data_IF_089734509721
#
_entry.id   IF_089734509721
#
_cell.length_a   1.000
_cell.length_b   1.000
_cell.length_c   1.000
_cell.angle_alpha   90.00
_cell.angle_beta   90.00
_cell.angle_gamma   90.00
#
_symmetry.space_group_name_H-M   'P 1'
#
loop_
_entity.id
_entity.type
_entity.pdbx_description
1 polymer ?
#
# COMPACT_ATOMS: atom_id res chain seq x y z
N UNK A 1 12.15 -21.78 24.16
CA UNK A 1 11.16 -21.17 23.44
C UNK A 1 11.28 -20.30 25.48
N UNK A 2 11.39 -19.00 25.14
CA UNK A 2 11.30 -18.29 26.60
C UNK A 2 9.73 -18.27 26.74
N UNK A 3 9.17 -18.50 28.11
CA UNK A 3 7.69 -18.85 28.53
C UNK A 3 6.84 -17.42 27.99
N UNK A 4 6.03 -17.38 27.61
CA UNK A 4 5.37 -16.04 27.40
C UNK A 4 4.72 -15.12 28.38
N UNK A 5 4.57 -16.06 29.83
CA UNK A 5 4.25 -15.45 30.71
C UNK A 5 5.50 -14.19 31.47
N UNK A 6 6.45 -14.23 30.82
CA UNK A 6 7.42 -12.79 31.52
C UNK A 6 7.14 -11.90 30.33
N UNK A 7 6.67 -11.72 29.46
CA UNK A 7 6.66 -10.62 28.82
C UNK A 7 5.95 -9.80 29.25
N UNK A 8 6.13 -8.17 29.46
CA UNK A 8 5.84 -7.13 30.31
C UNK A 8 4.47 -6.67 29.34
N UNK A 9 3.56 -6.36 29.56
CA UNK A 9 2.16 -5.37 29.12
C UNK A 9 2.49 -4.29 29.59
N UNK A 10 3.33 -3.54 29.92
CA UNK A 10 3.72 -1.85 30.04
C UNK A 10 4.70 -1.38 28.83
N UNK A 11 4.54 -0.99 28.40
CA UNK A 11 5.67 0.20 27.05
C UNK A 11 6.84 0.12 27.47
N UNK A 12 7.38 0.73 28.77
CA UNK A 12 8.64 0.99 29.28
C UNK A 12 9.40 -0.15 29.26
N UNK A 13 8.93 -1.14 30.10
CA UNK A 13 9.29 -2.33 30.77
C UNK A 13 9.46 -3.74 29.07
N UNK A 14 8.20 -3.29 28.66
CA UNK A 14 8.37 -4.03 27.12
C UNK A 14 9.51 -3.67 26.10
N UNK A 15 9.66 -2.78 26.00
CA UNK A 15 10.86 -1.65 25.37
C UNK A 15 12.31 -2.03 26.60
N UNK A 16 12.58 -2.20 27.47
CA UNK A 16 13.71 -2.70 28.08
C UNK A 16 13.71 -4.43 27.87
N UNK A 17 13.00 -5.28 28.04
CA UNK A 17 12.87 -6.51 26.82
C UNK A 17 13.12 -7.04 26.15
N UNK A 18 12.44 -6.08 24.72
CA UNK A 18 12.78 -6.13 23.60
C UNK A 18 14.57 -6.09 23.00
N UNK A 19 14.93 -4.49 23.81
CA UNK A 19 16.53 -4.30 23.84
C UNK A 19 17.23 -5.69 24.52
N UNK A 20 16.80 -6.42 25.81
CA UNK A 20 17.78 -7.37 26.02
C UNK A 20 17.33 -8.36 24.78
N UNK A 21 16.73 -8.82 24.29
CA UNK A 21 16.20 -9.93 23.24
C UNK A 21 17.46 -9.69 22.48
N UNK A 22 17.63 -8.51 21.34
CA UNK A 22 18.69 -8.13 20.78
C UNK A 22 19.99 -8.67 21.07
N UNK A 23 20.00 -8.82 22.63
CA UNK A 23 21.84 -8.99 22.79
C UNK A 23 21.75 -10.77 22.77
N UNK A 24 20.81 -11.42 22.77
CA UNK A 24 21.10 -12.97 22.34
C UNK A 24 21.38 -13.47 20.61
N UNK A 25 21.49 -12.40 19.81
CA UNK A 25 22.03 -12.52 18.89
C UNK A 25 23.12 -12.86 18.85
N UNK A 26 24.11 -14.13 18.16
CA UNK A 26 25.35 -13.86 17.98
C UNK A 26 25.75 -14.25 16.29
N UNK A 27 27.08 -14.92 15.94
CA UNK A 27 27.52 -15.12 15.00
C UNK A 27 26.86 -16.22 14.40
N UNK A 28 26.79 -17.21 14.91
CA UNK A 28 26.13 -18.59 14.53
C UNK A 28 24.79 -18.46 14.65
N UNK A 29 23.99 -17.56 14.72
CA UNK A 29 22.56 -16.88 14.93
C UNK A 29 22.03 -15.63 15.16
N UNK A 30 22.55 -15.14 13.60
CA UNK A 30 22.23 -13.20 13.92
C UNK A 30 21.13 -12.68 13.65
N UNK A 31 20.41 -11.81 13.88
CA UNK A 31 19.75 -11.01 13.90
C UNK A 31 18.69 -10.03 13.14
N UNK A 32 18.12 -10.06 11.83
CA UNK A 32 18.10 -9.06 10.82
C UNK A 32 16.17 -9.05 10.88
N UNK A 33 16.03 -7.68 11.38
CA UNK A 33 14.57 -7.39 11.40
C UNK A 33 14.20 -6.20 10.81
N UNK A 34 13.24 -6.66 9.98
CA UNK A 34 12.47 -6.02 8.90
C UNK A 34 11.08 -5.45 9.81
N UNK A 35 11.23 -4.11 9.88
CA UNK A 35 10.15 -3.28 9.99
C UNK A 35 9.09 -2.30 9.21
N UNK A 36 8.07 -3.06 8.30
CA UNK A 36 7.34 -2.38 7.39
C UNK A 36 7.00 -0.96 7.91
N UNK A 37 5.99 0.15 7.10
CA UNK A 37 5.69 1.27 7.94
C UNK A 37 5.53 1.28 9.30
N UNK A 38 6.72 1.57 9.89
CA UNK A 38 6.37 2.08 11.09
C UNK A 38 5.69 3.72 11.56
N UNK A 39 5.13 4.29 10.42
CA UNK A 39 4.56 5.35 11.01
C UNK A 39 2.74 4.94 10.94
N UNK A 40 2.34 3.14 10.25
CA UNK A 40 0.85 3.16 10.71
C UNK A 40 1.10 2.49 11.71
N UNK A 41 2.03 2.46 12.56
CA UNK A 41 1.94 1.70 14.42
C UNK A 41 0.59 2.87 15.08
N UNK A 42 -0.59 2.39 15.85
CA UNK A 42 -1.21 2.58 16.51
C UNK A 42 -1.12 2.10 17.84
N UNK A 43 -1.46 3.04 18.40
CA UNK A 43 -1.51 2.98 19.89
C UNK A 43 -0.17 3.59 21.16
N UNK A 44 0.39 4.49 20.57
CA UNK A 44 1.12 5.23 21.11
C UNK A 44 0.54 6.77 21.25
N UNK A 45 -0.33 6.33 22.51
CA UNK A 45 -1.12 7.94 22.40
C UNK A 45 -0.37 9.20 22.56
N UNK A 46 0.88 9.95 22.94
CA UNK A 46 1.74 10.41 22.98
C UNK A 46 2.72 10.42 22.09
N UNK A 47 3.18 11.66 21.53
CA UNK A 47 4.44 11.86 20.48
C UNK A 47 5.42 10.95 20.69
N UNK A 48 5.69 9.99 19.30
CA UNK A 48 6.81 9.69 19.37
C UNK A 48 6.85 7.95 19.11
N UNK A 49 5.78 7.42 18.14
CA UNK A 49 5.75 6.32 18.15
C UNK A 49 6.93 5.06 18.30
N UNK A 50 8.05 5.70 17.09
CA UNK A 50 9.24 5.04 17.17
C UNK A 50 10.14 5.14 17.87
N UNK A 51 9.95 5.83 19.08
CA UNK A 51 11.17 6.14 20.50
C UNK A 51 11.54 5.10 21.00
N UNK A 52 10.55 3.70 20.75
CA UNK A 52 11.33 2.56 21.83
C UNK A 52 12.17 2.10 20.74
N UNK A 53 12.87 2.21 19.72
CA UNK A 53 13.62 1.48 18.50
C UNK A 53 15.00 2.37 18.99
N UNK A 54 16.02 0.97 19.04
CA UNK A 54 17.09 0.86 19.88
C UNK A 54 18.60 1.99 18.46
N UNK A 55 18.86 2.96 19.12
CA UNK A 55 19.80 3.97 18.39
C UNK A 55 21.49 3.28 17.88
N UNK A 56 21.35 2.17 18.88
CA UNK A 56 22.38 1.27 19.53
C UNK A 56 22.18 -0.30 18.77
N UNK A 57 22.80 -0.91 18.25
CA UNK A 57 22.70 -2.43 17.81
C UNK A 57 23.49 -3.06 18.48
N UNK A 58 23.28 -4.13 19.12
CA UNK A 58 24.59 -5.31 19.43
C UNK A 58 24.97 -5.97 18.06
N UNK A 59 26.18 -6.16 18.28
CA UNK A 59 26.91 -7.06 17.33
C UNK A 59 26.25 -8.50 16.94
N UNK A 60 26.26 -8.40 15.46
CA UNK A 60 25.35 -9.80 14.73
C UNK A 60 23.74 -9.29 14.43
N UNK A 61 23.18 -8.11 15.44
CA UNK A 61 22.11 -7.72 15.03
C UNK A 61 21.83 -6.46 14.16
N UNK A 62 21.05 -6.23 13.31
CA UNK A 62 20.62 -5.57 11.90
C UNK A 62 19.21 -5.28 12.08
N UNK A 63 18.47 -4.12 12.13
CA UNK A 63 17.32 -3.57 12.10
C UNK A 63 17.05 -2.72 10.99
N UNK A 64 16.22 -2.84 9.92
CA UNK A 64 15.47 -1.93 8.39
C UNK A 64 14.40 -1.66 9.00
N UNK A 65 14.37 -0.23 8.87
CA UNK A 65 12.69 0.19 9.07
C UNK A 65 12.72 1.21 7.44
N UNK A 66 11.56 0.66 7.21
CA UNK A 66 11.01 1.95 6.51
C UNK A 66 9.96 2.88 6.83
N UNK A 67 9.72 4.22 6.44
CA UNK A 67 8.82 4.59 7.04
C UNK A 67 8.58 5.86 5.24
N UNK A 68 7.06 6.68 5.21
CA UNK A 68 6.85 7.48 4.73
C UNK A 68 7.63 8.93 5.03
N UNK A 69 7.90 9.60 3.83
CA UNK A 69 8.42 10.76 3.86
C UNK A 69 7.54 11.71 2.45
N UNK A 70 6.86 12.63 3.03
CA UNK A 70 6.11 13.60 2.11
C UNK A 70 6.58 14.91 2.11
N UNK A 71 7.18 15.43 1.31
CA UNK A 71 6.93 16.61 1.29
C UNK A 71 6.19 17.82 1.48
N UNK A 72 5.29 17.51 0.58
CA UNK A 72 3.36 17.96 0.82
C UNK A 72 2.90 17.75 2.25
N UNK A 73 3.20 16.53 3.09
CA UNK A 73 2.60 16.46 3.95
C UNK A 73 3.63 15.81 5.20
N UNK A 74 3.55 16.96 6.23
CA UNK A 74 4.38 16.97 7.41
C UNK A 74 3.78 15.85 8.69
N UNK A 75 2.50 15.96 8.56
CA UNK A 75 1.76 14.38 9.35
C UNK A 75 2.33 13.31 9.08
N UNK A 76 2.27 12.93 8.01
CA UNK A 76 2.71 11.23 7.29
C UNK A 76 4.69 11.39 7.19
N UNK A 77 5.30 12.28 7.03
CA UNK A 77 6.27 12.34 7.55
C UNK A 77 6.83 12.62 8.94
N UNK A 78 6.14 12.81 9.82
CA UNK A 78 5.92 12.69 11.37
C UNK A 78 7.36 11.96 12.26
N UNK A 79 7.50 10.90 11.84
CA UNK A 79 8.04 9.54 12.71
C UNK A 79 9.19 9.79 11.22
N UNK A 80 9.68 9.98 10.21
CA UNK A 80 10.69 10.17 9.55
C UNK A 80 11.88 11.35 10.18
N UNK A 81 10.85 12.38 10.42
CA UNK A 81 11.57 13.74 11.31
C UNK A 81 12.52 13.06 12.39
N UNK A 82 11.40 12.27 13.23
CA UNK A 82 11.82 11.58 14.61
C UNK A 82 13.08 11.00 14.56
N UNK A 83 12.78 9.84 13.59
CA UNK A 83 14.14 8.89 13.40
C UNK A 83 15.34 9.59 12.84
N UNK A 84 15.39 11.00 11.93
CA UNK A 84 16.51 11.37 11.89
C UNK A 84 16.41 12.45 12.70
N UNK A 85 16.51 12.94 13.91
CA UNK A 85 16.71 13.28 15.44
C UNK A 85 17.17 11.89 16.09
N UNK A 86 17.16 10.97 15.74
CA UNK A 86 17.36 10.00 16.98
C UNK A 86 18.52 9.36 16.40
N UNK A 87 18.69 9.16 14.79
CA UNK A 87 20.12 8.25 14.61
C UNK A 87 20.64 9.08 13.74
N UNK A 88 21.89 9.91 14.49
CA UNK A 88 22.72 10.88 13.93
C UNK A 88 23.93 10.38 12.46
N UNK A 89 23.51 8.86 11.94
CA UNK A 89 24.44 8.53 11.15
C UNK A 89 23.66 8.64 9.43
N UNK A 90 23.75 9.53 8.74
CA UNK A 90 23.72 9.94 7.51
C UNK A 90 23.16 8.88 6.53
N UNK A 91 24.18 7.55 6.38
CA UNK A 91 24.86 6.65 5.42
C UNK A 91 23.55 5.45 6.08
N UNK A 92 22.74 5.79 6.76
CA UNK A 92 21.19 4.66 7.32
C UNK A 92 20.49 5.35 6.76
N UNK A 93 20.30 6.26 6.23
CA UNK A 93 19.40 6.50 5.66
C UNK A 93 18.89 6.05 4.12
N UNK A 94 18.23 5.54 3.52
CA UNK A 94 18.70 5.70 2.04
C UNK A 94 16.89 6.27 1.44
N UNK A 95 16.81 7.01 0.73
CA UNK A 95 15.62 7.71 -0.17
C UNK A 95 15.56 6.76 -1.04
N UNK A 96 14.02 6.17 -1.25
CA UNK A 96 13.24 5.33 -2.42
C UNK A 96 12.84 6.97 -2.74
N UNK A 97 13.37 7.13 -4.01
CA UNK A 97 12.12 8.31 -5.08
C UNK A 97 11.34 7.63 -5.82
N UNK A 98 10.34 8.23 -6.48
CA UNK A 98 9.89 7.83 -7.79
C UNK A 98 10.99 7.41 -8.61
N UNK A 99 10.03 6.50 -9.67
CA UNK A 99 11.24 6.26 -10.67
C UNK A 99 12.11 6.41 -11.89
N UNK A 100 11.19 7.40 -12.52
CA UNK A 100 11.55 8.60 -13.26
C UNK A 100 11.24 7.93 -13.83
N UNK A 101 10.63 9.03 -15.62
CA UNK A 101 10.05 8.18 -17.04
C UNK A 101 10.69 6.92 -17.42
N UNK A 102 12.20 7.43 -17.99
CA UNK A 102 13.22 5.99 -18.37
C UNK A 102 12.57 4.85 -17.88
N UNK A 103 13.13 4.76 -16.75
CA UNK A 103 13.19 3.71 -15.37
C UNK A 103 11.69 3.16 -15.92
N UNK A 104 10.42 3.81 -15.45
CA UNK A 104 9.31 3.69 -15.54
C UNK A 104 8.93 2.81 -16.84
N UNK A 105 8.67 3.74 -18.11
CA UNK A 105 8.85 3.28 -19.43
C UNK A 105 9.51 2.01 -19.68
N UNK A 106 10.37 1.57 -19.54
CA UNK A 106 11.37 0.63 -19.34
C UNK A 106 10.49 -0.55 -18.31
N UNK A 107 9.89 -0.52 -17.39
CA UNK A 107 9.11 -1.79 -16.66
C UNK A 107 7.89 -1.30 -17.85
N UNK A 108 6.81 -0.53 -18.33
CA UNK A 108 6.00 -1.30 -19.09
C UNK A 108 6.35 -1.93 -20.24
N UNK A 109 7.11 -1.30 -20.79
CA UNK A 109 7.54 -2.20 -21.80
C UNK A 109 7.60 -3.82 -21.68
N UNK A 110 8.46 -4.21 -20.67
CA UNK A 110 9.05 -5.17 -19.98
C UNK A 110 7.38 -5.77 -19.66
N UNK A 111 6.58 -5.45 -18.86
CA UNK A 111 5.20 -5.89 -18.39
C UNK A 111 4.42 -5.97 -19.48
N UNK A 112 4.28 -5.25 -20.49
CA UNK A 112 3.27 -5.57 -22.02
C UNK A 112 4.23 -6.32 -22.69
N UNK A 113 5.43 -7.29 -22.40
CA UNK A 113 6.15 -8.05 -23.31
C UNK A 113 5.77 -8.99 -22.42
N UNK A 114 5.93 -9.47 -21.20
CA UNK A 114 5.17 -10.38 -20.21
C UNK A 114 4.32 -10.90 -20.57
N UNK A 115 2.99 -9.66 -20.98
CA UNK A 115 1.23 -9.76 -21.34
C UNK A 115 1.50 -10.10 -22.63
N UNK A 116 2.36 -10.78 -23.70
CA UNK A 116 2.29 -10.78 -24.68
C UNK A 116 1.30 -9.63 -25.71
N UNK A 117 1.35 -8.33 -24.96
CA UNK A 117 0.86 -7.08 -25.60
C UNK A 117 1.55 -6.13 -26.36
N UNK A 118 0.96 -5.58 -27.15
CA UNK A 118 1.63 -4.07 -27.27
C UNK A 118 0.62 -3.40 -27.75
N UNK A 119 1.22 -1.81 -27.69
CA UNK A 119 0.39 -0.31 -28.09
C UNK A 119 0.61 0.21 -29.40
N UNK A 120 -0.56 0.40 -29.89
CA UNK A 120 0.04 1.39 -31.15
C UNK A 120 0.79 2.55 -30.86
N UNK A 121 1.52 3.13 -31.81
CA UNK A 121 2.43 4.67 -31.50
C UNK A 121 1.58 5.69 -31.14
N UNK A 122 0.02 5.89 -31.38
CA UNK A 122 -0.76 7.01 -30.49
C UNK A 122 -0.34 6.72 -28.96
N UNK A 123 -0.93 5.30 -28.73
CA UNK A 123 -1.16 4.82 -26.97
C UNK A 123 -0.03 4.47 -26.77
N UNK A 124 0.92 4.61 -26.80
CA UNK A 124 2.39 4.82 -26.18
C UNK A 124 2.84 6.00 -25.79
N UNK A 125 2.67 7.16 -27.27
CA UNK A 125 2.91 8.29 -27.08
C UNK A 125 1.54 8.77 -24.94
N UNK A 126 0.56 8.31 -25.52
CA UNK A 126 -0.56 8.72 -24.29
C UNK A 126 0.21 8.02 -22.66
N UNK A 127 0.91 6.77 -22.95
CA UNK A 127 1.44 6.26 -21.99
C UNK A 127 2.69 7.09 -21.38
N UNK A 128 3.64 8.17 -22.33
CA UNK A 128 4.75 8.55 -22.05
C UNK A 128 4.27 9.78 -21.50
N UNK A 129 3.22 10.58 -22.20
CA UNK A 129 2.59 11.96 -21.57
C UNK A 129 2.00 11.68 -19.81
N UNK A 130 1.54 10.49 -19.56
CA UNK A 130 0.91 10.22 -18.69
C UNK A 130 2.30 9.72 -17.09
N UNK A 131 3.21 9.45 -17.92
CA UNK A 131 4.28 8.86 -16.62
C UNK A 131 5.32 10.18 -16.61
N UNK A 132 5.07 10.50 -18.11
CA UNK A 132 5.94 12.04 -17.58
C UNK A 132 5.21 13.23 -16.74
N UNK A 133 4.24 13.30 -16.19
CA UNK A 133 3.83 13.84 -15.09
C UNK A 133 3.75 12.75 -13.89
N UNK A 134 3.78 11.67 -13.58
CA UNK A 134 4.02 10.95 -12.29
C UNK A 134 4.73 9.99 -12.44
N UNK A 135 5.32 9.29 -12.05
CA UNK A 135 6.25 8.00 -12.02
C UNK A 135 6.31 6.91 -10.98
N UNK A 136 5.45 7.43 -10.00
CA UNK A 136 5.45 6.91 -8.59
C UNK A 136 5.25 5.16 -9.16
N UNK A 137 5.91 4.32 -8.68
CA UNK A 137 5.48 2.87 -9.11
C UNK A 137 3.80 2.75 -8.83
N UNK A 138 3.02 2.99 -7.96
CA UNK A 138 1.48 2.33 -7.92
C UNK A 138 1.11 3.04 -8.93
N UNK A 139 1.27 4.03 -9.13
CA UNK A 139 0.70 4.93 -11.34
C UNK A 139 1.19 4.09 -12.55
N UNK A 140 2.42 4.02 -12.15
CA UNK A 140 2.88 3.01 -13.29
C UNK A 140 2.20 1.44 -13.38
N UNK A 141 2.04 1.26 -12.36
CA UNK A 141 1.23 -0.16 -12.34
C UNK A 141 -0.07 0.02 -12.26
N UNK A 142 -1.06 1.14 -11.84
CA UNK A 142 -2.57 1.45 -12.42
C UNK A 142 -2.67 1.74 -14.09
N UNK A 143 -1.62 2.57 -14.32
CA UNK A 143 -1.11 2.66 -15.95
C UNK A 143 -1.26 1.33 -16.69
N UNK A 144 -0.20 0.61 -16.21
CA UNK A 144 0.17 -1.16 -16.82
C UNK A 144 -1.70 -1.29 -17.17
N UNK A 145 -2.38 -1.95 -15.67
CA UNK A 145 -3.08 -2.23 -15.43
C UNK A 145 -4.65 -2.02 -16.80
N UNK A 146 -4.64 -0.60 -17.04
CA UNK A 146 -5.37 -0.20 -17.86
C UNK A 146 -5.03 0.00 -19.47
N UNK A 147 -3.70 0.05 -19.76
CA UNK A 147 -3.39 -0.25 -20.95
C UNK A 147 -3.49 -1.92 -21.28
N UNK A 148 -3.53 -2.34 -20.76
CA UNK A 148 -3.72 -3.60 -21.15
C UNK A 148 -5.56 -3.97 -21.34
N UNK A 149 -5.96 -3.22 -21.14
CA UNK A 149 -7.48 -3.53 -21.72
C UNK A 149 -7.61 -2.62 -23.26
N UNK A 150 -7.02 -2.21 -23.34
CA UNK A 150 -6.90 -1.03 -24.45
C UNK A 150 -6.35 -2.28 -25.73
N UNK A 151 -7.29 -1.95 -27.01
CA UNK A 151 -7.37 -2.70 -27.84
C UNK A 151 -6.45 -1.92 -29.47
N UNK A 152 -5.53 -2.26 -30.64
CA UNK A 152 -5.26 -1.64 -31.32
C UNK A 152 -6.33 -0.52 -32.07
N UNK A 153 -7.83 -1.19 -32.18
CA UNK A 153 -8.59 -0.47 -32.67
C UNK A 153 -9.81 0.51 -31.44
N UNK A 154 -8.90 0.70 -30.27
CA UNK A 154 -10.03 1.46 -29.08
C UNK A 154 -9.89 2.94 -29.79
N UNK A 155 -10.80 3.66 -29.62
CA UNK A 155 -11.14 4.71 -30.22
C UNK A 155 -10.49 5.37 -29.21
N UNK A 156 -9.59 7.07 -29.81
CA UNK A 156 -8.80 7.64 -28.75
C UNK A 156 -9.35 8.21 -28.07
N UNK A 157 -10.78 8.58 -27.64
CA UNK A 157 -11.77 9.17 -26.60
C UNK A 157 -11.99 8.02 -25.53
N UNK A 158 -11.99 6.74 -25.97
CA UNK A 158 -11.57 5.45 -24.93
C UNK A 158 -10.38 5.08 -24.68
N UNK A 159 -9.62 5.80 -25.33
CA UNK A 159 -8.04 5.66 -24.52
C UNK A 159 -7.52 6.81 -23.75
N UNK A 160 -8.05 6.88 -22.08
CA UNK A 160 -7.67 8.11 -21.53
C UNK A 160 -6.79 7.47 -20.30
N UNK A 161 -5.79 8.32 -19.47
CA UNK A 161 -4.72 8.28 -18.93
C UNK A 161 -4.93 9.02 -17.66
N UNK A 162 -5.38 8.89 -16.39
CA UNK A 162 -5.11 9.77 -15.58
C UNK A 162 -3.79 10.62 -15.52
N UNK A 163 -3.36 11.67 -14.72
CA UNK A 163 -2.61 12.21 -14.30
C UNK A 163 -1.61 12.11 -13.27
N UNK A 164 -2.34 11.61 -11.94
CA UNK A 164 -2.30 11.52 -10.83
C UNK A 164 -2.78 9.99 -10.26
N UNK A 165 -1.97 9.61 -9.28
CA UNK A 165 -2.41 8.41 -8.51
C UNK A 165 -3.65 8.08 -7.95
N UNK A 166 -4.32 9.49 -7.33
CA UNK A 166 -5.58 9.46 -7.36
C UNK A 166 -6.98 9.41 -8.04
N UNK A 167 -6.58 10.71 -9.14
CA UNK A 167 -7.61 10.06 -10.14
C UNK A 167 -7.64 9.17 -11.09
N UNK A 168 -6.22 7.90 -11.13
CA UNK A 168 -6.12 6.73 -11.43
C UNK A 168 -7.15 5.74 -10.92
N UNK A 169 -6.73 6.01 -9.26
CA UNK A 169 -8.27 5.34 -8.61
C UNK A 169 -9.16 5.43 -8.64
N UNK A 170 -9.48 7.00 -8.92
CA UNK A 170 -11.26 6.87 -9.09
C UNK A 170 -11.70 6.39 -10.53
N UNK A 171 -10.47 6.45 -11.89
CA UNK A 171 -11.10 5.86 -12.98
C UNK A 171 -11.49 4.64 -12.74
N UNK A 172 -10.14 3.79 -11.90
CA UNK A 172 -10.78 2.35 -11.45
C UNK A 172 -12.24 2.36 -10.90
N UNK A 173 -12.40 2.82 -9.87
CA UNK A 173 -13.75 2.66 -8.78
C UNK A 173 -14.92 3.14 -10.00
N UNK A 174 -14.67 3.69 -10.73
CA UNK A 174 -15.73 3.96 -11.91
C UNK A 174 -16.06 3.20 -12.53
N UNK A 175 -14.63 2.18 -13.16
CA UNK A 175 -15.21 0.89 -14.11
C UNK A 175 -15.45 0.14 -13.37
N UNK A 176 -15.16 -0.40 -12.08
CA UNK A 176 -15.86 -1.28 -11.21
C UNK A 176 -16.96 -1.34 -11.28
N UNK A 177 -17.45 0.27 -10.75
CA UNK A 177 -18.88 0.51 -10.59
C UNK A 177 -20.06 0.09 -11.90
N UNK A 178 -19.54 0.11 -13.18
CA UNK A 178 -19.95 -0.07 -14.27
C UNK A 178 -20.00 -1.49 -14.81
N UNK A 179 -18.88 -2.20 -13.95
CA UNK A 179 -19.17 -3.67 -14.56
C UNK A 179 -19.77 -4.89 -13.35
N UNK A 180 -20.11 -4.04 -12.33
CA UNK A 180 -20.78 -4.84 -11.28
C UNK A 180 -21.51 -4.32 -10.60
N UNK A 181 -22.13 -2.73 -11.01
CA UNK A 181 -23.16 -2.24 -10.10
C UNK A 181 -22.69 -1.36 -9.03
N UNK A 182 -23.09 0.42 -8.75
CA UNK A 182 -22.68 1.02 -8.62
C UNK A 182 -22.85 0.71 -6.69
N UNK A 183 -24.45 0.53 -6.53
CA UNK A 183 -24.84 0.31 -5.50
C UNK A 183 -24.27 -0.89 -4.81
N UNK A 184 -23.80 -2.18 -5.05
CA UNK A 184 -22.67 -2.96 -4.47
C UNK A 184 -21.53 -2.82 -4.16
N UNK A 185 -20.37 -1.89 -5.12
CA UNK A 185 -19.36 -1.60 -5.28
C UNK A 185 -18.96 -0.58 -4.36
N UNK A 186 -20.24 0.56 -4.45
CA UNK A 186 -19.84 1.59 -3.23
C UNK A 186 -20.40 0.89 -1.85
N UNK A 187 -21.24 0.02 -1.67
CA UNK A 187 -21.45 -0.44 -0.52
C UNK A 187 -20.45 -1.22 -0.05
N UNK A 188 -20.12 -2.40 -0.54
CA UNK A 188 -18.74 -2.93 -0.59
C UNK A 188 -17.67 -1.96 0.11
N UNK A 189 -17.29 -1.11 -0.92
CA UNK A 189 -15.79 0.08 -0.39
C UNK A 189 -16.27 0.67 1.17
N UNK A 190 -17.96 1.12 1.25
CA UNK A 190 -18.06 2.06 2.49
C UNK A 190 -18.19 0.80 3.35
N UNK A 191 -18.25 -0.52 3.52
CA UNK A 191 -17.99 -1.18 4.34
C UNK A 191 -17.11 -1.49 4.89
N UNK A 192 -16.10 -1.92 3.95
CA UNK A 192 -14.41 -1.86 3.84
C UNK A 192 -13.63 -0.01 4.81
N UNK A 193 -13.87 0.69 4.41
CA UNK A 193 -13.74 1.64 5.09
C UNK A 193 -14.23 2.34 6.19
N UNK A 194 -15.85 1.62 7.11
CA UNK A 194 -16.08 1.82 7.82
C UNK A 194 -15.16 0.74 9.35
N UNK A 195 -14.80 -0.24 8.81
CA UNK A 195 -14.46 -1.55 9.37
C UNK A 195 -12.73 -0.52 10.54
N UNK A 196 -13.07 -0.67 11.45
CA UNK A 196 -11.49 -0.33 11.78
C UNK A 196 -10.33 -1.12 11.97
N UNK A 197 -10.74 -2.53 11.84
CA UNK A 197 -9.69 -3.21 11.26
C UNK A 197 -9.72 -3.81 10.49
N UNK A 198 -10.09 -3.65 9.24
CA UNK A 198 -10.58 -4.50 8.11
C UNK A 198 -11.59 -5.10 8.30
N UNK A 199 -11.80 -6.35 6.71
CA UNK A 199 -13.48 -7.41 6.87
C UNK A 199 -12.38 -8.41 6.30
N UNK A 200 -12.49 -9.42 6.62
CA UNK A 200 -12.42 -10.38 5.57
C UNK A 200 -13.56 -11.19 4.84
N UNK A 201 -13.20 -11.79 3.92
CA UNK A 201 -14.12 -12.11 2.67
C UNK A 201 -15.16 -12.58 3.27
N UNK A 202 -15.61 -13.14 4.08
CA UNK A 202 -16.76 -14.14 4.40
C UNK A 202 -17.33 -12.91 5.52
N UNK A 203 -16.84 -11.78 6.26
CA UNK A 203 -17.60 -10.90 6.96
C UNK A 203 -18.21 -10.04 6.17
N UNK A 204 -17.37 -9.52 5.02
CA UNK A 204 -17.64 -8.40 3.73
C UNK A 204 -18.80 -9.15 3.12
N UNK A 205 -18.89 -10.36 2.78
CA UNK A 205 -20.14 -11.05 2.25
C UNK A 205 -21.48 -11.41 3.17
N UNK A 206 -21.02 -11.60 4.29
CA UNK A 206 -22.02 -11.78 5.25
C UNK A 206 -22.98 -10.17 5.60
N UNK A 207 -22.34 -9.25 5.38
CA UNK A 207 -22.80 -7.69 5.67
C UNK A 207 -23.70 -7.47 4.22
N UNK A 208 -22.64 -7.25 3.23
CA UNK A 208 -23.23 -7.68 2.05
C UNK A 208 -24.38 -8.31 1.00
N UNK A 209 -24.88 -9.35 2.60
CA UNK A 209 -25.94 -10.20 2.12
C UNK A 209 -27.48 -9.89 2.99
N UNK A 210 -26.79 -9.48 4.06
CA UNK A 210 -27.96 -8.44 4.55
C UNK A 210 -28.35 -6.66 4.42
N UNK A 211 -27.60 -6.72 3.48
CA UNK A 211 -27.82 -4.98 2.46
C UNK A 211 -29.14 -5.43 1.85
N UNK A 212 -30.43 -4.85 2.15
CA UNK A 212 -31.63 -5.21 1.35
C UNK A 212 -31.48 -4.10 -0.29
N UNK A 213 -31.21 -3.19 -0.12
CA UNK A 213 -30.41 -2.46 -1.03
C UNK A 213 -29.81 -2.60 -2.06
N UNK A 214 -28.63 -3.32 -1.57
CA UNK A 214 -27.83 -4.36 -2.64
C UNK A 214 -28.48 -5.42 -3.14
N UNK A 215 -29.04 -5.95 -2.51
CA UNK A 215 -30.29 -7.57 -2.72
C UNK A 215 -30.87 -7.24 -3.88
N UNK A 216 -31.47 -6.02 -3.63
CA UNK A 216 -32.96 -5.87 -4.31
C UNK A 216 -31.96 -4.91 -5.65
N UNK A 217 -30.99 -4.67 -6.14
CA UNK A 217 -30.27 -4.21 -7.13
C UNK A 217 -29.28 -5.38 -7.93
N UNK A 218 -29.29 -6.35 -7.09
CA UNK A 218 -27.96 -7.66 -7.58
C UNK A 218 -29.22 -8.31 -8.53
N UNK A 219 -30.09 -8.60 -7.24
CA UNK A 219 -31.62 -9.85 -7.64
C UNK A 219 -32.84 -8.98 -8.49
N UNK A 220 -32.65 -8.39 -9.41
CA UNK A 220 -33.80 -7.78 -9.99
C UNK A 220 -34.93 -9.22 -10.40
N UNK A 221 -34.73 -9.86 -10.91
CA UNK A 221 -35.34 -10.83 -11.17
C UNK A 221 -35.93 -12.06 -10.92
N UNK A 222 -34.96 -12.81 -9.77
CA UNK A 222 -35.04 -13.62 -9.05
C UNK A 222 -34.61 -13.49 -7.58
N UNK A 223 -35.59 -14.01 -6.50
CA UNK A 223 -34.92 -13.48 -5.48
C UNK A 223 -33.85 -14.88 -5.11
N UNK A 224 -32.92 -14.02 -3.90
CA UNK A 224 -31.60 -14.88 -3.62
C UNK A 224 -32.09 -16.49 -2.64
N UNK A 225 -31.15 -16.93 -3.57
CA UNK A 225 -31.68 -18.45 -3.34
C UNK A 225 -31.49 -19.16 -2.16
N UNK A 226 -31.12 -18.35 -1.15
CA UNK A 226 -31.08 -18.66 0.26
C UNK A 226 -30.92 -17.15 0.79
N UNK A 227 -31.51 -16.80 2.51
CA UNK A 227 -31.52 -15.53 3.17
C UNK A 227 -30.62 -16.45 4.44
#
# INVERSE_FOLDING_TARGET
MLPFDQIPDDLVPLTAHFKQLLTYASKQQPLLLFLDSVDQLTGAQDSGKVSWLPTRLPPFCKIIVSCAAEESNPVVSQEYHLLRRMIDVEGNFIEVTALGEDLAMNVIKMWMATACRDLSNYQWRLVANAIGKCSLPIFVKLVFAEICRWRSYTRPQDTHLASTVMDSIMMLFERIEKQHGRILVFHALAYITAAKSGLSESELEDLISLDDRVLDDVYQYHLPPVR
#
